data_IF_929489029748
#
_entry.id   IF_929489029748
#
_cell.length_a   1.000
_cell.length_b   1.000
_cell.length_c   1.000
_cell.angle_alpha   90.00
_cell.angle_beta   90.00
_cell.angle_gamma   90.00
#
_symmetry.space_group_name_H-M   'P 1'
#
loop_
_entity.id
_entity.type
_entity.pdbx_description
1 polymer ?
#
# COMPACT_ATOMS: atom_id res chain seq x y z
N UNK A 1 -37.59 -12.21 -40.89
CA UNK A 1 -36.52 -12.61 -39.74
C UNK A 1 -35.38 -11.75 -39.49
N UNK A 2 -36.29 -10.73 -38.54
CA UNK A 2 -36.14 -9.13 -38.38
C UNK A 2 -36.20 -8.73 -36.72
N UNK A 3 -36.75 -9.57 -36.10
CA UNK A 3 -37.70 -9.35 -35.21
C UNK A 3 -36.08 -8.93 -33.62
N UNK A 4 -34.94 -9.16 -34.00
CA UNK A 4 -33.90 -9.47 -32.94
C UNK A 4 -32.63 -8.45 -32.90
N UNK A 5 -32.37 -7.51 -34.05
CA UNK A 5 -31.59 -6.97 -34.20
C UNK A 5 -32.13 -5.47 -33.83
N UNK A 6 -32.11 -5.22 -32.34
CA UNK A 6 -32.18 -4.01 -31.45
C UNK A 6 -32.40 -4.00 -30.18
N UNK A 7 -32.95 -5.62 -29.64
CA UNK A 7 -33.66 -5.81 -28.32
C UNK A 7 -32.51 -5.74 -27.36
N UNK A 8 -33.16 -5.36 -26.15
CA UNK A 8 -31.51 -5.14 -25.31
C UNK A 8 -31.20 -6.54 -24.52
N UNK A 9 -30.25 -6.83 -24.76
CA UNK A 9 -29.61 -8.53 -24.10
C UNK A 9 -29.87 -8.48 -22.66
N UNK A 10 -30.35 -7.43 -21.65
CA UNK A 10 -30.52 -7.52 -20.47
C UNK A 10 -31.97 -7.93 -20.63
N UNK A 11 -33.04 -7.62 -21.57
CA UNK A 11 -34.22 -8.40 -21.53
C UNK A 11 -34.43 -9.30 -22.33
N UNK A 12 -33.57 -9.28 -23.41
CA UNK A 12 -33.40 -11.05 -23.92
C UNK A 12 -32.81 -12.30 -23.01
N UNK A 13 -32.34 -11.64 -21.77
CA UNK A 13 -31.51 -13.25 -21.61
C UNK A 13 -32.17 -13.25 -19.65
N UNK A 14 -32.39 -13.86 -19.13
CA UNK A 14 -32.76 -14.08 -18.10
C UNK A 14 -31.62 -14.41 -17.26
N UNK A 15 -32.34 -13.27 -16.20
CA UNK A 15 -31.40 -12.26 -15.30
C UNK A 15 -30.02 -13.01 -14.50
N UNK A 16 -30.24 -14.30 -14.40
CA UNK A 16 -29.00 -15.00 -14.01
C UNK A 16 -28.04 -15.62 -15.23
N UNK A 17 -28.28 -15.64 -16.11
CA UNK A 17 -27.78 -15.82 -17.30
C UNK A 17 -26.91 -14.08 -17.65
N UNK A 18 -28.04 -13.39 -17.58
CA UNK A 18 -26.67 -11.89 -17.53
C UNK A 18 -26.00 -11.67 -16.21
N UNK A 19 -26.59 -12.05 -15.36
CA UNK A 19 -25.23 -11.88 -14.05
C UNK A 19 -24.23 -12.58 -14.38
N UNK A 20 -24.45 -13.76 -14.98
CA UNK A 20 -22.85 -14.95 -14.91
C UNK A 20 -22.01 -13.80 -16.38
N UNK A 21 -23.02 -13.42 -17.14
CA UNK A 21 -22.25 -13.08 -18.49
C UNK A 21 -21.36 -11.51 -17.80
N UNK A 22 -21.80 -10.90 -17.35
CA UNK A 22 -20.98 -9.20 -16.53
C UNK A 22 -20.28 -10.28 -15.73
N UNK A 23 -20.39 -11.00 -14.74
CA UNK A 23 -19.67 -11.72 -13.67
C UNK A 23 -18.23 -12.14 -14.59
N UNK A 24 -18.21 -12.55 -15.34
CA UNK A 24 -17.06 -12.79 -16.33
C UNK A 24 -16.06 -11.72 -17.09
N UNK A 25 -17.05 -10.40 -17.42
CA UNK A 25 -16.48 -9.28 -18.84
C UNK A 25 -15.47 -8.80 -17.41
N UNK A 26 -14.56 -8.38 -18.49
CA UNK A 26 -13.21 -7.33 -17.71
C UNK A 26 -13.83 -6.37 -17.07
N UNK A 27 -13.09 -5.74 -15.93
CA UNK A 27 -13.65 -4.66 -14.63
C UNK A 27 -14.11 -3.31 -15.91
N UNK A 28 -13.09 -2.73 -16.48
CA UNK A 28 -13.08 -1.96 -17.47
C UNK A 28 -14.13 -2.01 -18.99
N UNK A 29 -14.36 -3.25 -19.16
CA UNK A 29 -15.81 -3.40 -19.89
C UNK A 29 -16.99 -3.50 -19.27
N UNK A 30 -16.87 -3.74 -18.12
CA UNK A 30 -18.12 -3.44 -17.36
C UNK A 30 -18.93 -1.80 -16.70
N UNK A 31 -17.39 -1.05 -16.80
CA UNK A 31 -17.40 0.44 -16.83
C UNK A 31 -17.99 1.01 -17.76
N UNK A 32 -17.46 0.21 -19.44
CA UNK A 32 -17.86 0.87 -20.06
C UNK A 32 -19.71 0.59 -20.74
N UNK A 33 -20.39 -0.54 -19.88
CA UNK A 33 -21.28 -0.90 -19.97
C UNK A 33 -22.39 -0.17 -19.35
N UNK A 34 -22.19 0.51 -17.98
CA UNK A 34 -22.53 2.00 -17.18
C UNK A 34 -22.57 2.44 -18.21
N UNK A 35 -22.30 3.37 -18.78
CA UNK A 35 -22.63 4.32 -19.91
C UNK A 35 -23.29 3.69 -20.63
N UNK A 36 -24.46 2.20 -21.48
CA UNK A 36 -24.97 2.41 -22.30
C UNK A 36 -26.62 2.92 -21.59
N UNK A 37 -26.96 2.77 -20.82
CA UNK A 37 -28.09 3.42 -19.99
C UNK A 37 -28.41 3.48 -18.74
N UNK A 38 -29.64 3.67 -18.37
CA UNK A 38 -29.32 3.56 -16.67
C UNK A 38 -30.03 2.05 -16.17
N UNK A 39 -30.35 1.40 -16.98
CA UNK A 39 -30.79 -0.15 -16.51
C UNK A 39 -29.57 -0.47 -16.47
N UNK A 40 -28.75 -0.68 -17.82
CA UNK A 40 -27.42 -1.30 -17.68
C UNK A 40 -26.44 -0.84 -15.92
N UNK A 41 -26.65 0.31 -15.92
CA UNK A 41 -25.75 1.19 -15.04
C UNK A 41 -26.43 0.25 -13.62
N UNK A 42 -27.54 0.36 -13.23
CA UNK A 42 -28.25 -0.62 -12.13
C UNK A 42 -27.87 -1.88 -12.06
N UNK A 43 -28.02 -2.52 -13.17
CA UNK A 43 -27.39 -3.87 -13.37
C UNK A 43 -26.14 -3.83 -13.25
N UNK A 44 -25.16 -3.57 -13.34
CA UNK A 44 -23.66 -3.43 -13.05
C UNK A 44 -23.62 -3.02 -11.57
N UNK A 45 -24.26 -2.06 -11.30
CA UNK A 45 -24.44 -1.97 -9.61
C UNK A 45 -24.43 -3.02 -8.75
N UNK A 46 -25.51 -3.61 -9.17
CA UNK A 46 -25.90 -4.87 -8.50
C UNK A 46 -24.76 -5.89 -8.69
N UNK A 47 -24.17 -6.03 -9.64
CA UNK A 47 -22.99 -7.08 -9.92
C UNK A 47 -22.11 -7.01 -8.80
N UNK A 48 -21.26 -5.60 -9.01
CA UNK A 48 -20.61 -4.75 -8.14
C UNK A 48 -20.05 -5.26 -6.74
N UNK A 49 -21.22 -5.55 -6.21
CA UNK A 49 -20.94 -6.36 -4.39
C UNK A 49 -20.61 -7.55 -4.54
N UNK A 50 -20.85 -8.55 -5.61
CA UNK A 50 -20.37 -9.83 -5.29
C UNK A 50 -18.99 -9.94 -5.31
N UNK A 51 -18.41 -8.56 -6.61
CA UNK A 51 -17.19 -9.45 -7.41
C UNK A 51 -16.19 -8.66 -6.60
N UNK A 52 -14.76 -9.65 -6.14
CA UNK A 52 -13.44 -9.42 -6.20
C UNK A 52 -12.75 -9.12 -7.37
N UNK A 53 -12.55 -7.33 -7.84
CA UNK A 53 -11.74 -7.38 -8.80
C UNK A 53 -10.80 -7.97 -9.45
N UNK A 54 -10.01 -7.93 -10.28
CA UNK A 54 -9.07 -8.53 -10.56
C UNK A 54 -7.78 -7.41 -9.85
N UNK A 55 -6.62 -8.33 -8.63
CA UNK A 55 -5.42 -7.67 -8.07
C UNK A 55 -4.42 -7.79 -9.29
N UNK A 56 -3.61 -6.47 -8.50
CA UNK A 56 -2.63 -6.78 -9.24
C UNK A 56 -1.85 -5.54 -8.68
N UNK A 57 -0.41 -5.38 -8.98
CA UNK A 57 0.25 -4.60 -7.86
C UNK A 57 0.43 -3.24 -9.08
N UNK A 58 0.51 -2.59 -7.86
CA UNK A 58 0.14 -1.09 -8.68
C UNK A 58 2.17 -0.90 -8.31
N UNK A 59 2.62 0.31 -9.20
CA UNK A 59 3.80 0.57 -9.15
C UNK A 59 3.78 2.23 -9.43
N UNK A 60 4.46 3.04 -8.44
CA UNK A 60 4.43 4.18 -8.92
C UNK A 60 5.50 4.72 -8.53
N UNK A 61 6.06 5.51 -9.55
CA UNK A 61 7.24 6.38 -9.13
C UNK A 61 7.74 7.84 -10.07
N UNK A 62 8.33 8.72 -9.66
CA UNK A 62 8.82 9.70 -10.53
C UNK A 62 9.38 9.77 -11.36
N UNK A 63 9.37 10.32 -12.44
CA UNK A 63 11.18 11.22 -13.52
C UNK A 63 11.24 11.96 -13.35
N UNK A 64 11.96 13.28 -13.12
CA UNK A 64 12.54 14.06 -13.33
C UNK A 64 12.80 15.30 -14.93
N UNK A 65 11.94 15.55 -15.39
CA UNK A 65 12.11 16.06 -16.98
C UNK A 65 12.98 17.30 -17.02
N UNK A 66 13.49 17.50 -17.69
CA UNK A 66 14.46 18.76 -18.25
C UNK A 66 14.14 19.93 -18.22
N UNK A 67 12.91 20.14 -17.15
CA UNK A 67 11.81 21.32 -16.77
C UNK A 67 11.75 21.24 -15.71
N UNK A 68 12.10 20.71 -14.47
CA UNK A 68 12.30 20.69 -12.84
C UNK A 68 10.95 19.91 -12.27
N UNK A 69 10.06 19.77 -13.75
CA UNK A 69 9.05 19.21 -13.52
C UNK A 69 8.84 17.61 -13.44
N UNK A 70 8.59 16.97 -12.02
CA UNK A 70 8.71 15.86 -11.77
C UNK A 70 7.04 15.54 -12.53
N UNK A 71 7.01 14.28 -13.25
CA UNK A 71 6.41 13.40 -13.55
C UNK A 71 6.26 11.97 -12.69
N UNK A 72 4.59 11.31 -12.16
CA UNK A 72 4.50 10.55 -11.89
C UNK A 72 4.36 9.17 -13.27
N UNK A 73 5.11 8.54 -13.04
CA UNK A 73 4.77 7.19 -13.74
C UNK A 73 4.23 6.08 -13.17
N UNK A 74 2.94 5.88 -14.04
CA UNK A 74 2.10 4.78 -13.20
C UNK A 74 2.18 3.42 -13.81
N UNK A 75 2.38 2.09 -13.34
CA UNK A 75 2.12 1.36 -14.06
C UNK A 75 1.91 -0.13 -12.90
N UNK A 76 0.89 -0.64 -13.93
CA UNK A 76 0.31 -2.33 -13.24
C UNK A 76 1.18 -3.01 -13.94
N UNK A 77 1.32 -4.25 -12.63
CA UNK A 77 2.05 -5.76 -13.59
C UNK A 77 1.20 -6.42 -12.87
N UNK A 78 0.81 -7.28 -13.76
CA UNK A 78 0.00 -8.66 -13.91
C UNK A 78 0.58 -9.90 -13.24
N UNK A 79 -0.56 -10.70 -12.73
CA UNK A 79 -0.05 -11.70 -11.99
C UNK A 79 1.45 -12.76 -12.86
N UNK A 80 1.49 -12.45 -14.37
CA UNK A 80 1.87 -13.21 -14.99
C UNK A 80 3.47 -12.12 -15.06
N UNK A 81 3.86 -11.15 -14.73
CA UNK A 81 4.42 -9.80 -14.78
C UNK A 81 4.63 -9.30 -15.70
N UNK A 82 3.58 -9.21 -16.80
CA UNK A 82 3.15 -8.39 -17.74
C UNK A 82 2.96 -7.20 -16.90
N UNK A 83 3.70 -5.78 -17.58
CA UNK A 83 3.65 -4.27 -16.96
C UNK A 83 2.45 -4.24 -18.39
N UNK A 84 1.60 -3.43 -17.95
CA UNK A 84 0.47 -2.92 -18.15
C UNK A 84 0.45 -1.29 -17.78
N UNK A 85 0.94 -0.32 -18.99
CA UNK A 85 0.34 0.81 -18.74
C UNK A 85 -0.51 1.50 -18.10
N UNK A 86 -0.94 1.90 -16.99
CA UNK A 86 -1.77 3.10 -16.07
C UNK A 86 -1.62 4.18 -16.72
N UNK A 87 -3.19 4.86 -17.72
CA UNK A 87 -2.98 5.98 -17.60
C UNK A 87 -2.80 6.85 -16.97
N UNK A 88 -2.07 7.83 -16.83
CA UNK A 88 -1.06 8.53 -15.55
C UNK A 88 -2.02 9.91 -15.74
N UNK A 89 -2.81 10.36 -16.46
CA UNK A 89 -3.52 11.50 -16.50
C UNK A 89 -3.47 12.33 -15.34
N UNK A 90 -3.30 11.41 -14.27
CA UNK A 90 -3.25 12.50 -12.85
C UNK A 90 -2.67 13.32 -12.61
N UNK A 91 -1.90 13.94 -13.53
CA UNK A 91 -0.68 14.95 -13.12
C UNK A 91 -0.59 15.90 -14.37
N UNK A 92 -1.22 16.09 -14.92
CA UNK A 92 -1.24 17.55 -16.10
C UNK A 92 -2.97 18.06 -15.91
N UNK A 93 -3.49 17.56 -14.65
CA UNK A 93 -4.70 18.53 -14.74
C UNK A 93 -4.18 19.31 -14.06
N UNK A 94 -4.73 20.94 -14.45
CA UNK A 94 -5.30 21.98 -14.14
C UNK A 94 -4.05 23.06 -13.36
N UNK A 95 -3.01 23.31 -14.40
CA UNK A 95 -1.97 24.38 -14.71
C UNK A 95 -1.55 24.71 -13.35
N UNK A 96 -1.85 23.75 -12.17
CA UNK A 96 -1.31 24.00 -10.92
C UNK A 96 0.06 22.75 -11.28
N UNK A 97 1.50 23.43 -11.92
CA UNK A 97 2.50 22.51 -11.60
C UNK A 97 2.52 22.43 -10.21
N UNK A 98 2.61 21.08 -9.83
CA UNK A 98 3.58 20.11 -8.63
C UNK A 98 4.57 20.18 -8.61
N UNK A 99 5.09 21.77 -8.12
CA UNK A 99 6.23 22.13 -8.02
C UNK A 99 6.67 21.44 -6.78
N UNK A 100 7.54 19.91 -6.49
CA UNK A 100 7.48 19.62 -5.68
C UNK A 100 8.87 20.54 -5.05
N UNK A 101 8.61 21.80 -4.03
CA UNK A 101 9.39 22.01 -3.13
C UNK A 101 9.75 20.95 -2.44
N UNK A 102 10.97 20.74 -2.21
CA UNK A 102 11.72 19.83 -0.97
C UNK A 102 12.00 18.73 -1.57
N UNK A 103 11.88 18.22 -2.71
CA UNK A 103 12.50 17.03 -2.79
C UNK A 103 11.87 15.80 -2.26
N UNK A 104 10.51 15.86 -2.29
CA UNK A 104 9.28 15.15 -1.86
C UNK A 104 8.56 14.19 -2.80
N UNK A 105 9.58 12.64 -3.05
CA UNK A 105 9.12 12.11 -4.05
C UNK A 105 7.35 11.49 -3.90
N UNK A 106 7.04 11.02 -4.48
CA UNK A 106 5.57 10.50 -4.83
C UNK A 106 5.27 9.20 -3.62
N UNK A 107 4.30 9.04 -2.71
CA UNK A 107 4.43 7.39 -2.23
C UNK A 107 2.76 6.93 -2.29
N UNK A 108 2.71 5.99 -2.52
CA UNK A 108 1.38 5.23 -2.01
C UNK A 108 1.38 5.38 -0.96
N UNK A 109 0.48 5.39 -0.10
CA UNK A 109 0.21 5.20 1.06
C UNK A 109 -0.53 3.72 1.55
N UNK A 110 -1.19 3.45 0.98
CA UNK A 110 -2.61 2.23 0.82
C UNK A 110 -3.62 2.27 -0.51
N UNK A 111 -3.75 1.10 -0.49
CA UNK A 111 -5.42 1.07 -1.30
C UNK A 111 -6.21 0.16 -0.28
N UNK A 112 -7.52 0.94 -0.67
CA UNK A 112 -8.69 0.07 -0.11
C UNK A 112 -10.20 -0.21 -1.40
N UNK A 113 -10.61 -0.96 -1.51
CA UNK A 113 -12.12 -0.89 -2.25
C UNK A 113 -11.48 -0.92 -3.87
N UNK A 114 -10.71 -0.84 -3.90
CA UNK A 114 -10.21 -0.25 -5.81
C UNK A 114 -10.02 1.69 -5.66
N UNK A 115 -9.72 1.98 -4.41
CA UNK A 115 -8.97 3.15 -4.35
C UNK A 115 -7.91 3.16 -3.60
N UNK A 116 -6.85 4.23 -3.65
CA UNK A 116 -5.36 4.28 -4.14
C UNK A 116 -5.16 5.56 -3.51
N UNK A 117 -4.59 5.56 -1.87
CA UNK A 117 -4.11 6.66 -1.38
C UNK A 117 -2.90 7.06 -1.18
N UNK A 118 -2.34 8.54 -1.85
CA UNK A 118 -1.35 8.61 -2.73
C UNK A 118 -0.69 10.08 -1.92
N UNK A 119 0.27 10.20 -0.98
CA UNK A 119 0.63 11.39 -0.98
C UNK A 119 1.57 11.86 -2.37
N UNK A 120 2.10 12.82 -2.17
CA UNK A 120 2.65 14.17 -3.40
C UNK A 120 2.54 15.56 -2.85
N UNK A 121 3.95 15.52 -2.44
CA UNK A 121 4.36 16.53 -1.28
C UNK A 121 3.90 16.44 -0.03
N UNK A 122 3.23 17.74 0.08
CA UNK A 122 2.12 17.86 1.16
C UNK A 122 0.64 17.77 1.04
N UNK A 123 0.05 17.37 -0.14
CA UNK A 123 -1.11 17.03 -0.62
C UNK A 123 -1.01 15.62 -0.39
N UNK A 124 -2.53 15.19 -0.35
CA UNK A 124 -2.98 13.82 0.05
C UNK A 124 -4.29 13.47 -0.88
N UNK A 125 -4.01 12.94 -1.77
CA UNK A 125 -4.72 12.65 -2.76
C UNK A 125 -5.04 11.00 -2.83
N UNK A 126 -7.13 10.94 -2.60
CA UNK A 126 -7.65 9.52 -3.29
C UNK A 126 -7.71 9.28 -5.05
N UNK A 127 -7.10 8.37 -5.27
CA UNK A 127 -7.20 8.14 -6.56
C UNK A 127 -8.10 6.58 -6.95
N UNK A 128 -8.92 6.69 -7.51
CA UNK A 128 -9.22 5.45 -8.60
C UNK A 128 -8.74 5.42 -9.72
N UNK A 129 -7.58 4.43 -10.11
CA UNK A 129 -7.01 4.43 -11.64
C UNK A 129 -8.07 3.62 -12.30
N UNK A 130 -8.95 2.86 -12.03
CA UNK A 130 -9.84 2.64 -12.69
C UNK A 130 -10.47 3.61 -13.71
N UNK A 131 -11.10 3.99 -12.77
CA UNK A 131 -12.42 5.36 -13.55
C UNK A 131 -11.75 6.84 -13.37
N UNK A 132 -9.91 6.77 -13.62
CA UNK A 132 -9.62 7.94 -13.32
C UNK A 132 -10.37 8.95 -12.42
N UNK A 133 -11.16 8.55 -12.12
CA UNK A 133 -11.33 9.64 -10.95
C UNK A 133 -10.28 10.07 -9.54
N UNK A 134 -10.38 11.18 -9.15
CA UNK A 134 -9.23 11.43 -7.96
C UNK A 134 -9.78 12.74 -6.93
N UNK A 135 -9.49 12.92 -5.39
CA UNK A 135 -9.72 14.35 -5.54
C UNK A 135 -8.62 14.57 -4.25
N UNK A 136 -8.11 15.67 -3.99
CA UNK A 136 -7.62 15.91 -3.24
C UNK A 136 -8.07 16.03 -1.74
N UNK A 137 -7.77 15.26 -0.99
CA UNK A 137 -8.62 14.87 0.77
C UNK A 137 -7.93 15.77 1.74
N UNK A 138 -6.62 16.01 1.48
CA UNK A 138 -5.90 16.88 2.70
C UNK A 138 -4.89 17.29 1.75
N UNK A 139 -4.82 19.05 2.49
CA UNK A 139 -3.46 20.13 2.13
C UNK A 139 -2.97 20.00 3.26
N UNK A 140 -1.73 19.56 3.61
CA UNK A 140 -1.01 19.80 4.75
C UNK A 140 -0.55 20.83 5.37
N UNK A 141 -0.41 21.93 3.86
CA UNK A 141 -0.16 23.40 3.83
C UNK A 141 -1.37 24.13 4.83
N UNK A 142 -2.43 23.96 4.69
CA UNK A 142 -3.54 25.00 5.09
C UNK A 142 -4.56 24.20 6.11
N UNK A 143 -3.95 22.93 6.83
CA UNK A 143 -3.94 22.83 8.16
C UNK A 143 -3.33 24.03 9.36
N UNK A 144 -4.43 23.89 10.19
CA UNK A 144 -4.16 25.17 11.29
C UNK A 144 -3.04 24.71 12.00
N UNK A 145 -2.64 23.09 12.66
CA UNK A 145 -1.59 22.86 13.46
C UNK A 145 -0.59 23.20 12.10
N UNK A 146 0.27 23.63 13.17
CA UNK A 146 1.86 24.03 12.97
C UNK A 146 2.46 22.90 12.50
N UNK A 147 2.40 21.74 13.89
CA UNK A 147 2.97 20.53 13.93
C UNK A 147 2.88 19.51 12.51
N UNK A 148 1.84 19.33 11.95
CA UNK A 148 1.18 19.25 10.99
C UNK A 148 2.08 19.52 9.36
N UNK A 149 2.33 20.95 9.91
CA UNK A 149 2.92 21.58 8.26
C UNK A 149 3.94 21.65 7.87
N UNK A 150 4.77 21.17 9.35
CA UNK A 150 6.73 21.07 9.03
C UNK A 150 7.12 19.51 9.09
N UNK A 151 5.67 18.77 9.13
CA UNK A 151 6.40 17.13 9.34
C UNK A 151 6.51 16.93 7.52
N UNK A 152 7.66 15.75 7.64
CA UNK A 152 8.14 15.17 6.55
C UNK A 152 8.00 13.39 6.63
N UNK A 153 7.75 12.88 5.70
CA UNK A 153 7.67 11.77 5.73
C UNK A 153 6.12 10.91 6.39
N UNK A 154 5.39 10.29 5.62
CA UNK A 154 3.78 9.80 6.10
C UNK A 154 3.89 8.24 5.77
N UNK A 155 3.82 7.46 6.46
CA UNK A 155 3.56 6.50 6.37
C UNK A 155 1.79 6.05 6.61
N UNK A 156 0.83 6.28 5.88
CA UNK A 156 0.06 6.07 5.88
C UNK A 156 -1.08 4.94 5.83
N UNK A 157 -2.42 5.06 5.41
CA UNK A 157 -3.59 4.00 4.99
C UNK A 157 -4.74 4.49 4.84
N UNK A 158 -5.39 3.41 4.36
CA UNK A 158 -7.32 3.94 3.67
C UNK A 158 -7.47 2.60 4.28
N UNK A 159 -8.62 2.75 5.19
CA UNK A 159 -9.45 1.15 5.29
C UNK A 159 -11.04 1.94 5.42
N UNK A 160 -12.12 1.23 5.09
CA UNK A 160 -13.49 1.20 4.90
C UNK A 160 -13.81 0.63 5.93
N UNK A 161 -14.88 1.46 6.89
CA UNK A 161 -15.97 1.20 7.84
C UNK A 161 -17.03 1.01 7.35
N UNK A 162 -17.09 -0.02 7.49
CA UNK A 162 -18.83 -0.44 6.76
C UNK A 162 -19.77 0.04 7.98
N UNK A 163 -19.63 0.22 9.38
CA UNK A 163 -20.58 1.00 10.25
C UNK A 163 -20.97 2.04 9.92
N UNK A 164 -19.86 3.12 9.88
CA UNK A 164 -20.00 4.28 9.39
C UNK A 164 -20.54 4.64 8.00
N UNK A 165 -20.26 3.85 7.08
CA UNK A 165 -20.51 3.79 5.44
C UNK A 165 -19.34 4.36 4.98
N UNK A 166 -18.06 4.69 5.55
CA UNK A 166 -17.03 5.77 4.94
C UNK A 166 -15.84 4.79 5.38
N UNK A 167 -14.81 5.96 4.38
CA UNK A 167 -13.63 5.53 4.27
C UNK A 167 -12.44 6.60 5.44
N UNK A 168 -12.02 5.56 6.50
CA UNK A 168 -11.00 6.03 7.27
C UNK A 168 -9.87 6.26 6.63
N UNK A 169 -8.81 7.32 6.66
CA UNK A 169 -7.30 7.55 6.20
C UNK A 169 -6.84 7.50 7.78
N UNK A 170 -5.90 7.10 8.11
CA UNK A 170 -4.65 7.14 9.29
C UNK A 170 -3.22 7.81 8.68
N UNK A 171 -2.60 8.63 9.16
CA UNK A 171 -1.33 9.24 8.59
C UNK A 171 -0.76 9.16 9.80
N UNK A 172 0.72 8.64 9.69
CA UNK A 172 1.79 8.61 10.71
C UNK A 172 2.64 9.79 10.21
N UNK A 173 2.75 11.08 11.07
CA UNK A 173 3.34 12.10 10.80
C UNK A 173 4.70 12.85 11.67
N UNK A 174 5.94 12.60 10.78
CA UNK A 174 7.02 12.82 11.66
C UNK A 174 7.69 13.78 11.52
N UNK A 175 7.53 14.47 12.89
CA UNK A 175 8.22 15.79 13.48
C UNK A 175 9.56 16.02 13.76
N UNK A 176 10.46 16.85 12.58
CA UNK A 176 11.57 16.90 12.97
C UNK A 176 11.62 18.36 14.13
N UNK A 177 11.82 18.06 15.42
CA UNK A 177 12.14 18.97 16.62
C UNK A 177 13.67 18.98 16.54
N UNK A 178 13.98 20.46 16.42
CA UNK A 178 15.23 21.40 16.12
C UNK A 178 16.20 21.11 17.31
N UNK A 179 15.87 20.11 18.06
CA UNK A 179 16.94 20.28 18.92
C UNK A 179 17.91 19.18 19.34
N UNK A 180 19.53 19.94 19.49
CA UNK A 180 20.65 19.62 19.18
C UNK A 180 21.10 18.03 19.35
N UNK A 181 19.55 16.90 19.17
CA UNK A 181 19.70 15.57 18.88
C UNK A 181 18.86 14.74 18.27
N UNK A 182 18.29 15.61 17.14
CA UNK A 182 17.71 15.17 15.93
C UNK A 182 16.85 13.95 16.79
N UNK A 183 16.10 14.24 18.04
CA UNK A 183 14.81 13.27 18.32
C UNK A 183 13.86 13.17 16.64
N UNK A 184 13.08 12.67 15.87
CA UNK A 184 11.78 11.96 15.20
C UNK A 184 10.65 12.18 16.14
N UNK A 185 9.92 13.29 16.02
CA UNK A 185 8.52 12.66 16.72
C UNK A 185 7.46 12.09 16.06
N UNK A 186 6.81 11.09 16.51
CA UNK A 186 5.72 10.92 15.21
C UNK A 186 4.56 11.04 15.63
N UNK A 187 3.49 11.67 15.00
CA UNK A 187 2.52 12.01 15.68
C UNK A 187 1.41 11.21 14.95
N UNK A 188 0.16 10.72 15.21
CA UNK A 188 -0.83 10.48 14.10
C UNK A 188 -2.22 10.57 14.36
N UNK A 189 -2.45 10.90 13.00
CA UNK A 189 -3.56 11.57 12.71
C UNK A 189 -4.53 10.44 11.60
N UNK A 190 -5.78 11.03 12.04
CA UNK A 190 -6.69 10.18 11.55
C UNK A 190 -8.20 11.36 10.44
N UNK A 191 -8.66 10.71 9.82
CA UNK A 191 -9.64 11.14 9.25
C UNK A 191 -10.89 10.28 8.82
N UNK A 192 -11.90 10.27 8.48
CA UNK A 192 -13.33 10.23 8.16
C UNK A 192 -13.33 10.82 6.83
N UNK A 193 -13.28 10.40 5.71
CA UNK A 193 -13.27 10.89 4.23
C UNK A 193 -14.55 11.88 4.14
N UNK A 194 -15.64 11.38 4.49
CA UNK A 194 -16.65 12.54 4.07
C UNK A 194 -16.41 13.34 5.21
N UNK A 195 -16.28 13.57 6.17
CA UNK A 195 -15.90 14.55 7.41
C UNK A 195 -15.25 15.68 6.77
N UNK A 196 -13.50 14.83 6.69
CA UNK A 196 -12.93 15.31 5.72
C UNK A 196 -12.00 16.55 6.76
N UNK A 197 -12.16 15.86 8.34
CA UNK A 197 -11.81 16.69 9.27
C UNK A 197 -10.18 15.52 9.91
N UNK A 198 -9.17 15.96 9.60
CA UNK A 198 -8.16 15.35 10.13
C UNK A 198 -8.18 15.50 12.01
N UNK A 199 -8.20 14.63 12.85
CA UNK A 199 -8.28 14.60 14.09
C UNK A 199 -7.19 14.36 14.65
N UNK A 200 -6.20 14.67 15.50
CA UNK A 200 -4.63 14.21 15.92
C UNK A 200 -5.00 13.14 16.76
N UNK A 201 -4.54 12.31 17.20
CA UNK A 201 -4.44 11.00 18.45
C UNK A 201 -2.97 11.31 19.02
N UNK A 202 -2.41 12.37 18.36
CA UNK A 202 -1.06 12.76 19.72
C UNK A 202 0.08 11.53 18.96
N UNK A 203 0.79 11.45 19.92
CA UNK A 203 2.05 10.80 19.99
C UNK A 203 2.35 9.22 20.68
N UNK A 204 1.70 8.22 20.05
CA UNK A 204 1.40 7.02 20.39
C UNK A 204 3.06 6.45 20.59
N UNK A 205 3.76 6.31 21.40
CA UNK A 205 4.90 5.66 21.57
C UNK A 205 5.39 4.11 21.15
N UNK A 206 4.43 3.52 21.18
CA UNK A 206 4.39 2.24 20.11
C UNK A 206 4.81 2.43 18.17
N UNK A 207 4.54 3.49 18.37
CA UNK A 207 4.60 3.82 16.67
C UNK A 207 5.84 4.99 16.57
N UNK A 208 6.49 4.92 17.51
CA UNK A 208 7.68 5.79 17.13
C UNK A 208 8.67 4.78 16.05
N UNK A 209 8.76 4.12 16.06
CA UNK A 209 9.69 2.84 14.81
C UNK A 209 8.67 2.39 13.88
N UNK A 210 7.35 2.65 13.44
CA UNK A 210 6.15 1.98 12.40
C UNK A 210 7.03 2.35 11.27
N UNK A 211 7.27 1.33 10.14
CA UNK A 211 7.51 1.40 9.12
C UNK A 211 6.35 0.80 8.35
N UNK A 212 6.42 0.32 6.87
CA UNK A 212 5.33 -0.27 5.98
C UNK A 212 4.45 -1.14 6.59
N UNK A 213 3.73 -0.72 5.82
CA UNK A 213 2.40 -1.18 6.23
C UNK A 213 1.78 -2.10 5.23
N UNK A 214 0.77 -2.65 5.79
CA UNK A 214 -0.23 -3.99 4.65
C UNK A 214 -1.60 -3.34 5.40
N UNK A 215 -2.52 -3.13 4.21
CA UNK A 215 -3.78 -3.74 4.62
C UNK A 215 -4.23 -4.85 4.61
N UNK A 216 -4.77 -5.60 5.41
CA UNK A 216 -5.87 -6.63 5.39
C UNK A 216 -6.70 -6.35 6.02
N UNK A 217 -7.88 -7.01 5.32
CA UNK A 217 -9.45 -6.73 5.62
C UNK A 217 -9.64 -5.54 6.38
N UNK A 218 -9.16 -4.25 5.64
CA UNK A 218 -9.88 -3.08 6.14
C UNK A 218 -9.05 -2.54 7.32
N UNK A 219 -8.16 -3.74 7.74
CA UNK A 219 -7.18 -2.78 8.72
C UNK A 219 -5.89 -3.01 8.28
N UNK A 220 -5.14 -1.78 8.62
CA UNK A 220 -3.73 -1.54 8.64
C UNK A 220 -2.94 -1.58 9.70
N UNK A 221 -1.90 -2.73 9.72
CA UNK A 221 -0.62 -2.97 10.20
C UNK A 221 0.43 -2.19 9.84
N UNK A 222 1.64 -2.04 10.52
CA UNK A 222 2.67 -1.64 10.77
C UNK A 222 3.66 -2.57 11.47
N UNK A 223 5.16 -2.37 11.04
CA UNK A 223 5.98 -3.30 12.22
C UNK A 223 6.53 -1.93 12.71
N UNK A 224 6.78 -2.38 13.97
CA UNK A 224 6.99 -1.87 14.90
C UNK A 224 8.20 -2.47 15.90
N UNK A 225 8.95 -1.79 16.54
CA UNK A 225 9.87 -1.94 17.68
C UNK A 225 9.29 -1.24 18.95
N UNK A 226 9.70 -3.01 19.86
CA UNK A 226 9.23 -2.92 20.68
C UNK A 226 9.95 -1.57 22.32
N UNK A 227 11.57 -2.00 21.77
CA UNK A 227 12.34 -0.89 22.60
C UNK A 227 12.89 -0.04 21.70
N UNK A 228 13.08 1.33 21.43
CA UNK A 228 13.28 2.43 21.09
C UNK A 228 14.70 3.15 21.69
N UNK A 229 15.21 2.60 22.78
CA UNK A 229 16.61 2.66 23.15
C UNK A 229 17.21 1.91 22.80
N UNK A 230 17.39 0.98 22.19
CA UNK A 230 18.01 -0.20 21.66
C UNK A 230 18.00 -0.26 19.89
N UNK A 231 17.38 0.25 19.48
CA UNK A 231 17.34 0.95 18.27
C UNK A 231 18.37 2.09 17.66
N UNK A 232 19.05 2.53 18.61
CA UNK A 232 19.94 3.69 18.17
C UNK A 232 21.15 3.02 18.35
N UNK A 233 22.10 1.80 18.57
CA UNK A 233 23.46 1.96 18.25
C UNK A 233 23.95 2.04 17.23
N UNK A 234 24.83 3.40 16.78
CA UNK A 234 25.70 3.41 15.96
C UNK A 234 25.21 3.51 14.70
N UNK A 235 25.06 4.92 14.45
CA UNK A 235 25.29 5.00 12.85
C UNK A 235 26.63 6.65 13.29
N UNK A 236 27.71 6.71 14.45
CA UNK A 236 28.34 7.46 14.82
C UNK A 236 29.63 7.23 13.85
N UNK A 237 29.09 7.99 12.24
CA UNK A 237 30.13 7.46 11.36
C UNK A 237 30.38 8.41 10.48
N UNK A 238 29.06 8.99 9.38
CA UNK A 238 28.70 9.73 8.22
C UNK A 238 28.58 11.09 8.48
N UNK A 239 29.77 11.69 8.84
CA UNK A 239 29.45 13.39 8.54
C UNK A 239 29.19 13.68 7.61
N UNK A 240 28.02 13.20 7.14
CA UNK A 240 26.96 13.88 6.22
C UNK A 240 26.31 14.67 6.43
N UNK A 241 25.79 16.29 6.48
CA UNK A 241 24.55 17.24 7.22
C UNK A 241 23.13 16.67 5.99
N UNK A 242 23.05 15.25 5.47
CA UNK A 242 22.14 14.91 4.96
C UNK A 242 21.43 13.91 6.21
N UNK A 243 20.54 14.68 7.01
CA UNK A 243 19.61 13.98 8.25
C UNK A 243 18.82 13.09 7.21
N UNK A 244 19.11 11.93 6.36
CA UNK A 244 18.01 10.51 6.07
C UNK A 244 17.99 9.85 7.75
N UNK A 245 16.82 9.70 7.36
CA UNK A 245 15.92 8.50 8.26
C UNK A 245 16.69 7.27 8.02
N UNK A 246 17.85 7.02 7.92
CA UNK A 246 18.36 5.51 8.20
C UNK A 246 18.44 4.79 9.41
N UNK A 247 17.68 4.96 10.10
CA UNK A 247 17.47 4.76 11.31
C UNK A 247 17.05 2.91 11.21
N UNK A 248 17.98 1.75 11.60
CA UNK A 248 18.09 0.21 11.02
C UNK A 248 16.94 0.20 12.57
N UNK A 249 15.51 0.20 12.34
CA UNK A 249 14.31 -0.30 13.28
C UNK A 249 14.47 -1.73 13.66
N UNK A 250 15.20 -2.32 14.51
CA UNK A 250 14.84 -3.76 14.68
C UNK A 250 13.23 -4.44 14.82
N UNK A 251 12.35 -3.85 13.88
CA UNK A 251 10.78 -4.17 14.12
C UNK A 251 10.89 -5.89 14.37
N UNK A 252 9.92 -6.24 15.88
CA UNK A 252 9.84 -6.90 16.12
C UNK A 252 8.27 -7.58 16.77
N UNK A 253 7.46 -6.41 16.37
CA UNK A 253 6.24 -6.52 16.51
C UNK A 253 5.51 -6.15 15.66
N UNK A 254 4.23 -6.45 15.51
CA UNK A 254 3.26 -5.75 14.63
C UNK A 254 1.87 -4.78 15.19
N UNK A 255 1.74 -3.41 14.72
CA UNK A 255 0.87 -2.67 15.53
C UNK A 255 0.14 -2.74 14.37
N UNK A 256 -1.75 -2.55 14.81
CA UNK A 256 -2.74 -2.11 13.85
C UNK A 256 -3.53 -1.46 14.63
N UNK A 257 -4.23 -0.34 13.79
CA UNK A 257 -5.19 0.53 14.52
C UNK A 257 -6.62 -0.14 13.94
N UNK A 258 -7.10 -0.25 15.55
CA UNK A 258 -8.58 -0.95 15.66
C UNK A 258 -9.47 0.70 15.34
N UNK A 259 -10.28 0.44 14.45
CA UNK A 259 -10.54 1.77 13.69
C UNK A 259 -11.90 1.63 14.70
N UNK A 260 -12.73 0.98 15.38
CA UNK A 260 -13.92 1.01 16.40
C UNK A 260 -13.72 1.26 17.67
N UNK A 261 -12.54 1.43 18.16
CA UNK A 261 -12.01 2.08 19.40
C UNK A 261 -11.33 3.06 19.58
N UNK A 262 -11.12 3.24 18.22
CA UNK A 262 -9.62 4.69 17.88
C UNK A 262 -8.59 4.42 18.37
N UNK A 263 -7.96 3.24 19.16
CA UNK A 263 -6.95 2.78 19.62
C UNK A 263 -5.39 1.68 18.63
N UNK A 264 -4.43 2.09 19.45
CA UNK A 264 -3.53 1.01 18.25
C UNK A 264 -3.53 -0.32 19.32
N UNK A 265 -3.31 -1.45 18.76
CA UNK A 265 -3.23 -2.68 19.32
C UNK A 265 -2.31 -3.07 18.89
N UNK A 266 -1.54 -3.85 19.78
CA UNK A 266 -0.52 -5.32 19.38
C UNK A 266 -1.03 -6.34 18.52
N UNK A 267 -0.56 -6.85 17.41
CA UNK A 267 -1.50 -8.37 16.85
C UNK A 267 -0.29 -9.04 17.26
N UNK A 268 -0.94 -10.86 18.51
CA UNK A 268 -0.33 -11.78 18.89
C UNK A 268 0.79 -12.20 17.53
N UNK A 269 1.88 -12.24 18.33
CA UNK A 269 3.40 -12.49 17.19
C UNK A 269 3.57 -13.76 17.52
N UNK A 270 3.62 -14.86 16.57
CA UNK A 270 4.66 -16.39 16.77
C UNK A 270 5.62 -16.19 17.81
N UNK A 271 6.27 -17.14 18.50
CA UNK A 271 7.29 -17.34 19.37
C UNK A 271 8.50 -17.09 18.48
N UNK A 272 9.68 -16.12 19.46
CA UNK A 272 11.07 -16.29 18.27
C UNK A 272 11.49 -17.12 17.79
N UNK A 273 12.63 -17.52 16.85
CA UNK A 273 13.29 -18.59 16.66
C UNK A 273 14.63 -18.96 17.72
N UNK A 274 14.84 -17.80 18.20
CA UNK A 274 16.05 -17.96 18.95
C UNK A 274 15.67 -17.01 20.00
N UNK A 275 15.55 -15.96 20.38
CA UNK A 275 15.73 -14.69 21.32
C UNK A 275 14.59 -13.65 20.55
N UNK A 276 14.33 -12.63 21.87
CA UNK A 276 13.87 -11.61 20.75
C UNK A 276 14.13 -10.30 20.49
N UNK A 277 15.56 -10.59 20.45
CA UNK A 277 16.65 -9.60 19.83
C UNK A 277 16.82 -9.70 18.40
N UNK A 278 16.84 -10.90 18.02
CA UNK A 278 17.71 -11.78 16.83
C UNK A 278 15.86 -11.89 15.71
N UNK A 279 15.07 -11.64 16.66
CA UNK A 279 12.97 -11.87 15.95
C UNK A 279 13.13 -10.21 14.68
N UNK A 280 13.75 -10.57 13.61
CA UNK A 280 13.29 -9.00 12.90
C UNK A 280 12.60 -9.77 11.99
N UNK A 281 11.36 -8.64 11.76
CA UNK A 281 10.34 -8.33 10.85
C UNK A 281 10.71 -7.46 9.71
N UNK A 282 11.49 -7.94 8.70
CA UNK A 282 11.64 -7.42 7.43
C UNK A 282 10.71 -7.26 6.29
N UNK A 283 9.21 -7.95 6.22
CA UNK A 283 8.26 -7.50 5.61
C UNK A 283 7.03 -8.25 6.35
N UNK A 284 6.04 -7.99 5.59
CA UNK A 284 4.09 -8.31 5.68
C UNK A 284 3.79 -8.55 4.37
N UNK A 285 3.01 -8.80 4.30
CA UNK A 285 2.14 -9.06 2.96
C UNK A 285 0.59 -9.99 3.22
N UNK A 286 0.22 -10.46 2.22
CA UNK A 286 -1.01 -11.60 2.16
C UNK A 286 -0.52 -12.63 1.43
N UNK A 287 -0.64 -13.59 1.71
CA UNK A 287 -0.19 -15.22 1.08
C UNK A 287 -1.84 -15.76 1.00
N UNK A 288 -2.07 -16.80 -0.44
CA UNK A 288 -3.31 -17.31 0.01
C UNK A 288 -4.69 -16.70 1.31
N UNK A 289 -4.83 -15.25 1.17
CA UNK A 289 -5.97 -14.78 1.87
C UNK A 289 -5.82 -14.94 3.61
N UNK A 290 -4.38 -15.26 3.67
CA UNK A 290 -3.87 -15.30 5.23
C UNK A 290 -2.80 -13.65 5.10
N UNK A 291 -3.01 -13.26 6.89
CA UNK A 291 -2.15 -12.34 6.66
C UNK A 291 -0.42 -12.95 7.34
N UNK A 292 0.67 -12.35 6.58
CA UNK A 292 1.72 -12.81 6.62
C UNK A 292 2.93 -12.19 7.47
N UNK A 293 3.33 -12.67 7.62
CA UNK A 293 4.59 -12.04 8.03
C UNK A 293 6.34 -12.17 7.65
N UNK A 294 7.51 -11.61 7.54
CA UNK A 294 8.54 -12.31 7.08
C UNK A 294 9.18 -12.05 8.12
N UNK A 295 10.49 -13.26 8.78
CA UNK A 295 11.24 -13.35 9.86
C UNK A 295 12.72 -13.91 9.43
N UNK A 296 13.52 -12.83 9.29
CA UNK A 296 14.89 -12.61 8.58
C UNK A 296 15.32 -13.45 10.44
N UNK A 297 15.92 -14.75 10.25
CA UNK A 297 16.82 -15.60 10.84
C UNK A 297 18.12 -15.04 10.38
N UNK A 298 18.94 -14.49 11.35
CA UNK A 298 20.29 -13.87 10.93
C UNK A 298 21.61 -15.12 11.18
N UNK A 299 21.10 -16.24 11.63
CA UNK A 299 22.22 -17.10 11.80
C UNK A 299 22.38 -18.11 10.78
N UNK A 300 21.34 -18.56 10.36
CA UNK A 300 20.99 -19.37 9.24
C UNK A 300 20.84 -18.42 8.00
N UNK A 301 20.70 -17.24 7.91
CA UNK A 301 20.78 -15.92 6.38
C UNK A 301 19.40 -16.41 6.08
N UNK A 302 18.32 -17.04 6.40
CA UNK A 302 17.21 -17.51 5.91
C UNK A 302 16.14 -16.35 6.03
N UNK A 303 15.02 -16.14 5.47
CA UNK A 303 13.79 -15.72 5.63
C UNK A 303 12.89 -16.70 5.83
N UNK A 304 11.87 -16.69 6.94
CA UNK A 304 10.61 -17.34 7.13
C UNK A 304 9.68 -16.31 7.05
N UNK A 305 8.62 -17.61 5.93
CA UNK A 305 6.94 -16.69 5.42
C UNK A 305 6.55 -17.14 6.87
N UNK A 306 5.50 -16.40 7.30
CA UNK A 306 4.73 -17.03 8.47
C UNK A 306 3.13 -16.22 7.73
N UNK A 307 2.14 -17.18 8.09
CA UNK A 307 0.78 -16.95 7.78
C UNK A 307 0.20 -17.06 9.16
N UNK A 308 -0.87 -16.14 9.11
CA UNK A 308 -2.08 -16.45 10.11
C UNK A 308 -3.18 -17.07 9.68
N UNK A 309 -3.63 -18.36 10.24
CA UNK A 309 -4.59 -19.04 9.80
C UNK A 309 -6.04 -18.16 10.16
N UNK A 310 -6.17 -18.38 11.30
CA UNK A 310 -6.96 -17.36 12.15
C UNK A 310 -6.55 -15.95 12.33
N UNK A 311 -6.98 -14.87 11.89
CA UNK A 311 -6.64 -13.28 11.97
C UNK A 311 -6.89 -13.25 13.66
N UNK A 312 -5.93 -12.75 14.18
CA UNK A 312 -5.47 -12.11 15.94
C UNK A 312 -4.97 -13.54 17.20
N UNK A 313 -5.69 -14.62 15.87
CA UNK A 313 -4.73 -15.92 17.29
C UNK A 313 -3.46 -15.95 17.25
N UNK A 314 -2.81 -15.89 17.98
CA UNK A 314 -1.46 -15.98 18.27
C UNK A 314 -0.68 -17.58 18.00
N UNK A 315 -1.68 -18.62 18.37
CA UNK A 315 -1.12 -19.80 18.30
C UNK A 315 -0.94 -20.33 16.64
N UNK A 316 -2.23 -19.75 15.85
CA UNK A 316 -2.11 -19.90 14.19
C UNK A 316 -1.81 -19.58 13.13
N UNK A 317 -0.37 -19.06 13.53
CA UNK A 317 0.52 -18.99 13.03
C UNK A 317 1.18 -20.21 12.14
N UNK A 318 1.32 -20.12 11.36
CA UNK A 318 1.64 -21.74 10.46
C UNK A 318 3.37 -21.04 9.20
N UNK A 319 4.24 -21.68 9.11
CA UNK A 319 5.26 -21.65 8.24
C UNK A 319 4.70 -22.00 6.77
N UNK A 320 4.52 -20.95 6.04
CA UNK A 320 3.98 -20.58 4.52
C UNK A 320 5.00 -21.00 3.59
N UNK A 321 6.87 -20.91 3.35
CA UNK A 321 7.57 -20.74 3.30
C UNK A 321 8.80 -20.73 3.78
N UNK A 322 10.21 -20.67 3.11
CA UNK A 322 11.13 -20.32 3.50
C UNK A 322 12.19 -20.07 2.17
N UNK A 323 12.92 -18.92 2.54
CA UNK A 323 14.15 -18.65 1.18
C UNK A 323 15.44 -18.15 1.72
N UNK A 324 16.61 -18.62 1.07
CA UNK A 324 17.62 -18.15 1.38
C UNK A 324 18.21 -16.56 0.94
N UNK A 325 18.80 -15.95 1.93
CA UNK A 325 18.99 -14.64 1.36
C UNK A 325 20.14 -14.79 0.34
N UNK A 326 20.67 -15.87 0.37
CA UNK A 326 21.95 -16.13 -0.64
C UNK A 326 21.25 -16.26 -2.45
N UNK A 327 19.66 -16.64 -2.55
CA UNK A 327 19.32 -17.18 -3.65
C UNK A 327 19.35 -15.29 -4.49
N UNK A 328 18.85 -14.04 -3.45
CA UNK A 328 19.07 -12.76 -3.91
C UNK A 328 20.01 -12.08 -4.15
N UNK A 329 21.46 -13.29 -4.09
CA UNK A 329 22.35 -12.38 -4.46
C UNK A 329 23.06 -11.14 -4.04
N UNK A 330 22.83 -11.20 -2.56
CA UNK A 330 23.04 -9.90 -1.61
C UNK A 330 23.63 -9.54 -0.91
N UNK A 331 25.10 -9.20 -0.83
CA UNK A 331 25.60 -9.35 -0.14
C UNK A 331 25.06 -8.54 1.39
N UNK A 332 25.33 -9.20 2.62
CA UNK A 332 24.63 -9.08 3.61
C UNK A 332 24.99 -7.84 4.70
N UNK A 333 24.42 -6.35 4.20
CA UNK A 333 24.42 -5.54 4.44
C UNK A 333 23.37 -4.27 4.05
N UNK A 334 22.58 -4.84 3.17
CA UNK A 334 21.75 -4.03 2.31
C UNK A 334 20.01 -4.19 3.13
N UNK A 335 19.72 -2.71 3.06
CA UNK A 335 18.26 -2.55 3.63
C UNK A 335 17.34 -3.53 2.73
N UNK A 336 16.39 -4.35 3.59
CA UNK A 336 15.53 -5.35 3.05
C UNK A 336 14.09 -4.77 3.37
N UNK A 337 13.67 -5.02 2.07
CA UNK A 337 11.86 -4.94 2.18
C UNK A 337 11.17 -6.09 1.40
N UNK A 338 10.39 -6.69 2.29
CA UNK A 338 9.84 -7.63 1.36
C UNK A 338 8.38 -7.39 1.77
N UNK A 339 7.59 -7.36 0.30
CA UNK A 339 6.23 -7.46 0.41
C UNK A 339 5.96 -8.95 -0.04
N UNK A 340 4.90 -9.40 0.55
CA UNK A 340 4.64 -10.51 0.05
C UNK A 340 3.27 -10.82 -0.63
N UNK A 341 3.11 -11.33 -2.22
CA UNK A 341 1.87 -11.22 -2.90
C UNK A 341 1.29 -12.32 -3.53
N UNK A 342 -0.07 -13.15 -2.97
CA UNK A 342 -0.30 -13.85 -3.65
C UNK A 342 -1.29 -13.61 -5.00
N UNK A 343 -1.09 -13.67 -6.15
CA UNK A 343 -1.78 -13.18 -7.51
C UNK A 343 -2.34 -14.44 -7.93
N UNK A 344 -3.76 -14.55 -7.74
CA UNK A 344 -4.17 -15.69 -8.72
C UNK A 344 -3.66 -17.69 -8.05
N UNK A 345 -3.50 -17.11 -6.66
CA UNK A 345 -2.75 -18.29 -6.00
C UNK A 345 -1.12 -18.78 -7.02
N UNK A 346 -0.92 -18.12 -7.73
CA UNK A 346 0.71 -17.87 -7.62
C UNK A 346 1.34 -17.11 -6.92
N UNK A 347 2.08 -17.90 -6.09
CA UNK A 347 2.59 -16.91 -4.75
C UNK A 347 3.88 -16.13 -5.14
N UNK A 348 4.19 -15.34 -5.05
CA UNK A 348 5.75 -14.49 -5.28
C UNK A 348 5.77 -13.15 -4.50
N UNK A 349 7.44 -13.54 -4.34
CA UNK A 349 7.64 -12.19 -3.61
C UNK A 349 7.99 -10.96 -4.01
N UNK A 350 7.86 -10.17 -4.25
CA UNK A 350 8.56 -8.59 -4.20
C UNK A 350 9.39 -8.16 -2.85
N UNK A 351 10.63 -8.25 -3.88
CA UNK A 351 11.68 -7.70 -2.48
C UNK A 351 11.96 -6.46 -2.94
N UNK A 352 12.32 -5.55 -1.99
CA UNK A 352 13.11 -4.43 -2.68
C UNK A 352 14.19 -4.26 -1.53
N UNK A 353 15.59 -4.09 -1.87
CA UNK A 353 17.06 -4.38 -2.03
C UNK A 353 17.16 -2.82 -1.89
N UNK A 354 18.00 -2.30 -1.15
CA UNK A 354 18.71 -0.78 -0.50
C UNK A 354 17.52 0.36 -1.36
N UNK A 355 16.50 0.13 -1.58
CA UNK A 355 15.32 0.35 -1.51
C UNK A 355 15.24 0.97 -3.22
N UNK A 356 16.32 0.63 -4.08
CA UNK A 356 16.09 1.04 -5.44
C UNK A 356 15.87 -0.22 -6.58
N UNK A 357 16.53 -1.48 -6.29
CA UNK A 357 15.94 -2.87 -6.88
C UNK A 357 15.30 -3.46 -6.49
N UNK A 358 14.23 -4.07 -7.11
CA UNK A 358 13.38 -4.75 -6.92
C UNK A 358 13.51 -6.43 -7.87
N UNK A 359 13.42 -7.32 -6.90
CA UNK A 359 13.58 -8.31 -6.86
C UNK A 359 12.34 -9.51 -7.04
N UNK A 360 11.89 -10.32 -7.46
CA UNK A 360 10.84 -11.36 -7.88
C UNK A 360 11.29 -13.14 -6.88
N UNK A 361 10.89 -13.15 -6.27
CA UNK A 361 11.16 -14.50 -5.85
C UNK A 361 9.99 -15.44 -6.30
N UNK A 362 9.61 -16.59 -7.11
CA UNK A 362 8.76 -17.43 -7.24
C UNK A 362 8.91 -18.24 -6.55
N UNK A 363 8.21 -19.16 -5.63
CA UNK A 363 8.51 -20.15 -4.39
C UNK A 363 8.13 -21.32 -5.32
N UNK A 364 7.47 -21.64 -6.23
CA UNK A 364 6.87 -22.73 -6.88
C UNK A 364 7.89 -23.34 -7.83
N UNK A 365 8.84 -22.42 -8.11
CA UNK A 365 9.96 -22.82 -9.01
C UNK A 365 11.37 -22.25 -8.17
N UNK A 366 11.48 -21.94 -6.82
CA UNK A 366 12.53 -22.15 -6.91
C UNK A 366 13.66 -20.70 -6.95
N UNK A 367 12.86 -20.15 -7.52
CA UNK A 367 14.26 -18.90 -8.78
C UNK A 367 13.84 -17.72 -8.12
N UNK A 368 14.83 -16.64 -8.23
CA UNK A 368 14.76 -15.16 -8.65
C UNK A 368 15.45 -14.80 -9.63
N UNK A 369 14.49 -13.32 -10.38
CA UNK A 369 14.86 -12.69 -11.75
C UNK A 369 14.68 -10.90 -10.88
N UNK A 370 14.95 -10.63 -11.40
CA UNK A 370 15.01 -9.08 -11.54
C UNK A 370 13.90 -8.35 -12.29
N UNK A 371 13.44 -7.81 -11.68
CA UNK A 371 12.52 -6.69 -12.50
C UNK A 371 12.66 -5.27 -13.10
N UNK A 372 13.96 -5.09 -13.33
CA UNK A 372 14.72 -4.12 -12.98
C UNK A 372 13.98 -3.84 -14.73
N UNK A 373 14.18 -3.63 -15.71
CA UNK A 373 13.45 -3.86 -16.98
C UNK A 373 12.02 -3.31 -16.91
N UNK A 374 11.24 -3.27 -15.38
CA UNK A 374 9.84 -3.03 -15.89
C UNK A 374 10.15 -1.67 -14.39
N UNK A 375 11.06 -1.00 -13.97
CA UNK A 375 11.36 0.33 -14.06
C UNK A 375 12.65 1.00 -14.64
N UNK A 376 11.82 2.08 -15.65
CA UNK A 376 12.98 2.53 -16.94
C UNK A 376 14.19 3.25 -16.31
N UNK A 377 14.15 3.23 -14.99
CA UNK A 377 15.32 4.04 -15.03
C UNK A 377 15.57 3.36 -13.00
N UNK A 378 16.71 2.82 -13.16
CA UNK A 378 17.40 2.18 -12.30
C UNK A 378 17.91 2.67 -10.71
N UNK A 379 17.22 4.23 -10.47
CA UNK A 379 17.55 5.06 -9.75
C UNK A 379 16.52 5.55 -9.20
N UNK A 380 15.34 5.29 -9.77
CA UNK A 380 14.33 6.29 -8.89
C UNK A 380 13.69 5.26 -7.72
N UNK A 381 13.19 5.96 -6.62
CA UNK A 381 12.53 5.42 -5.81
C UNK A 381 10.86 5.05 -6.04
N UNK A 382 10.47 4.05 -6.21
CA UNK A 382 9.37 3.59 -6.47
C UNK A 382 8.21 3.28 -5.12
N UNK A 383 6.91 3.36 -5.02
CA UNK A 383 5.96 2.81 -4.05
C UNK A 383 5.52 2.15 -4.71
N UNK A 384 5.02 0.70 -4.17
CA UNK A 384 4.29 -0.23 -4.83
C UNK A 384 3.52 -0.63 -3.42
N UNK A 385 1.97 -0.72 -4.27
CA UNK A 385 0.51 -1.51 -3.38
C UNK A 385 -0.06 -2.69 -3.93
N UNK A 386 -0.90 -3.12 -3.34
CA UNK A 386 -1.39 -3.87 -4.26
C UNK A 386 -2.66 -3.09 -4.41
N UNK A 387 -3.74 -3.60 -5.87
CA UNK A 387 -5.00 -2.91 -6.45
C UNK A 387 -5.51 -3.97 -6.18
N UNK A 388 -6.70 -3.91 -6.27
CA UNK A 388 -7.93 -5.01 -6.70
C UNK A 388 -8.71 -3.65 -7.36
N UNK A 389 -9.23 -4.20 -9.01
CA UNK A 389 -9.47 -2.85 -9.59
C UNK A 389 -11.08 -2.93 -8.66
N UNK A 390 -11.56 -1.73 -8.96
CA UNK A 390 -13.70 -1.82 -8.23
C UNK A 390 -13.87 -0.48 -9.01
N UNK A 391 -15.03 0.22 -8.90
CA UNK A 391 -15.60 1.12 -9.20
C UNK A 391 -15.77 2.20 -8.09
N UNK A 392 -15.47 1.82 -6.99
CA UNK A 392 -15.29 2.55 -5.48
C UNK A 392 -15.39 4.25 -5.66
N UNK A 393 -16.28 4.69 -5.19
CA UNK A 393 -16.33 6.26 -5.18
C UNK A 393 -16.59 6.52 -3.55
N UNK A 394 -16.10 7.24 -3.20
CA UNK A 394 -16.44 7.62 -1.50
C UNK A 394 -17.43 8.87 -1.48
N UNK A 395 -17.71 9.33 -2.93
CA UNK A 395 -19.36 10.29 -3.21
C UNK A 395 -20.28 9.94 -3.57
N UNK A 396 -20.46 8.92 -4.33
CA UNK A 396 -21.50 8.44 -5.06
C UNK A 396 -22.72 8.29 -4.27
N UNK A 397 -22.96 8.12 -3.22
CA UNK A 397 -23.86 8.48 -2.57
C UNK A 397 -24.81 9.76 -2.43
N UNK A 398 -24.32 10.66 -3.10
CA UNK A 398 -25.11 12.03 -2.93
C UNK A 398 -25.38 12.22 -4.70
N UNK A 399 -26.52 11.09 -4.59
CA UNK A 399 -27.28 11.41 -6.12
C UNK A 399 -28.63 11.36 -5.44
#
# INVERSE_FOLDING_TARGET
MDDAFGKDPLQMLPREVSRHIFSLLPVKCLFRCMSVKKEWQAFVNEIKNARAGKQQLLVISSRQDNSDKERFIVRSINPDLSLQWVSSSLFVLDGQDFRFFDGFRPRILGSCNGLVLVAAGKKILLWNPLTRWFRVVFDLKKTKDCLVRDCFYVPGSICYDASIKDYKVVLLLDLITPCRRGHLNRYVSFACLKSNVLKDLGHPREMDSATRGVNFRNTFHWSVCHDVKHSVRNIAGHRSNRCYCNIRYRNNKIAYFDSMNETFKILPSPKPCHCEEDDWIVGMGIVNDCFCMARLDSKTETIQVLGMKKYGNGESWFRAFEVSLSKFGCDGDGLYAFTFFSLEKNEKVFMKYNGTRTLVYDPAKEEVFTVDNLFPDSETNHGMCFYAQSFASPYDQLS
#
